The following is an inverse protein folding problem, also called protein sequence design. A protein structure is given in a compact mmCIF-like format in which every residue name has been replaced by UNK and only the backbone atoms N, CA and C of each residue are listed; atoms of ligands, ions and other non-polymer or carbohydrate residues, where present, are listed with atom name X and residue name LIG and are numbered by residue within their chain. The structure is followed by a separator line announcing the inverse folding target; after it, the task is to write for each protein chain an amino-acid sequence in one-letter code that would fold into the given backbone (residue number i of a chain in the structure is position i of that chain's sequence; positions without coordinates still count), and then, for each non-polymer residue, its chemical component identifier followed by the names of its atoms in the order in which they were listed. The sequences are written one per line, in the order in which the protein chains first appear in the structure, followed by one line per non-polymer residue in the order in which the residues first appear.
data_IF_880418629939
#
_entry.id   IF_880418629939
#
_cell.length_a   1.000
_cell.length_b   1.000
_cell.length_c   1.000
_cell.angle_alpha   90.00
_cell.angle_beta   90.00
_cell.angle_gamma   90.00
#
_symmetry.space_group_name_H-M   'P 1'
#
loop_
_entity.id
_entity.type
_entity.pdbx_description
1 polymer ?
#
# COMPACT_ATOMS: atom_id res chain seq x y z
N UNK A 1 14.51 9.46 -4.36
CA UNK A 1 14.11 9.86 -3.17
C UNK A 1 13.17 8.89 -2.67
N UNK A 2 12.97 8.61 -1.20
CA UNK A 2 12.83 7.72 -0.47
C UNK A 2 10.96 7.78 -0.77
N UNK A 3 9.73 7.01 -0.66
CA UNK A 3 8.80 7.13 -0.55
C UNK A 3 8.43 8.03 0.45
N UNK A 4 9.39 8.22 1.96
CA UNK A 4 8.97 9.12 2.80
C UNK A 4 9.12 10.65 2.24
N UNK A 5 10.26 10.97 1.67
CA UNK A 5 10.88 11.97 1.06
C UNK A 5 9.82 12.68 0.06
N UNK A 6 9.01 11.91 -0.11
CA UNK A 6 8.09 12.70 -1.60
C UNK A 6 6.80 13.34 -0.64
N UNK A 7 6.18 12.15 0.58
CA UNK A 7 4.91 12.49 1.27
C UNK A 7 5.36 13.90 1.91
N UNK A 8 6.75 13.86 2.60
CA UNK A 8 7.06 15.08 3.52
C UNK A 8 6.68 16.59 2.54
N UNK A 9 7.85 16.30 0.86
CA UNK A 9 7.75 17.34 0.36
C UNK A 9 5.91 18.19 -0.05
N UNK A 10 5.10 17.16 -0.02
CA UNK A 10 3.82 17.52 -0.16
C UNK A 10 2.80 17.78 0.99
N UNK A 11 2.92 17.24 1.92
CA UNK A 11 2.31 17.97 3.29
C UNK A 11 3.12 19.15 3.88
N UNK A 12 2.26 20.06 4.16
CA UNK A 12 2.16 21.46 5.01
C UNK A 12 3.05 21.42 6.15
N UNK A 13 3.87 22.01 6.84
CA UNK A 13 5.14 21.28 8.01
C UNK A 13 4.23 21.48 9.09
N UNK A 14 3.28 22.11 9.05
CA UNK A 14 2.23 21.72 10.27
C UNK A 14 1.47 20.70 10.56
N UNK A 15 0.92 19.89 9.68
CA UNK A 15 0.54 18.64 9.34
C UNK A 15 1.26 17.44 9.52
N UNK A 16 3.01 17.66 9.00
CA UNK A 16 3.67 16.63 9.00
C UNK A 16 3.94 15.52 10.22
N UNK A 17 3.84 15.67 11.16
CA UNK A 17 3.83 14.68 12.10
C UNK A 17 2.49 13.82 12.00
N UNK A 18 1.51 14.84 11.67
CA UNK A 18 0.26 14.00 11.51
C UNK A 18 -0.03 12.85 10.54
N UNK A 19 0.37 13.18 9.44
CA UNK A 19 0.74 12.23 8.29
C UNK A 19 1.37 10.86 8.29
N UNK A 20 2.94 11.12 8.79
CA UNK A 20 3.94 10.21 9.44
C UNK A 20 3.33 9.51 10.39
N UNK A 21 2.17 9.78 10.80
CA UNK A 21 1.32 8.62 12.08
C UNK A 21 0.65 8.03 11.39
N UNK A 22 -0.24 8.60 10.32
CA UNK A 22 -0.99 8.27 9.70
C UNK A 22 -0.41 7.30 8.81
N UNK A 23 0.91 7.36 8.32
CA UNK A 23 1.47 6.31 7.66
C UNK A 23 1.69 4.92 8.07
N UNK A 24 2.11 4.90 9.58
CA UNK A 24 2.51 4.00 10.31
C UNK A 24 1.34 3.43 10.75
N UNK A 25 0.35 4.10 11.11
CA UNK A 25 -0.77 3.54 11.34
C UNK A 25 -1.34 2.74 10.22
N UNK A 26 -1.52 3.05 8.91
CA UNK A 26 -1.71 2.40 8.01
C UNK A 26 -0.76 1.57 7.63
N UNK A 27 0.05 1.43 8.01
CA UNK A 27 1.30 -0.16 7.71
C UNK A 27 1.01 -0.82 8.71
N UNK A 28 1.34 -0.21 10.08
CA UNK A 28 1.11 -1.55 11.32
C UNK A 28 -0.32 -1.79 11.39
N UNK A 29 -1.22 -1.36 11.24
CA UNK A 29 -2.74 -1.25 11.13
C UNK A 29 -3.56 -2.18 9.91
N UNK A 30 -2.99 -2.50 8.75
CA UNK A 30 -3.46 -3.62 7.92
C UNK A 30 -2.05 -4.39 8.55
N UNK A 31 -1.27 -4.38 8.44
CA UNK A 31 -0.21 -5.76 9.03
C UNK A 31 -0.90 -7.10 9.71
N UNK A 32 -1.38 -7.11 10.70
CA UNK A 32 -1.85 -8.11 11.33
C UNK A 32 -3.47 -8.59 10.21
N UNK A 33 -4.01 -7.73 9.58
CA UNK A 33 -5.38 -8.23 8.79
C UNK A 33 -4.57 -9.19 7.53
N UNK A 34 -3.61 -8.22 7.11
CA UNK A 34 -2.95 -9.38 5.81
C UNK A 34 -1.83 -10.58 6.36
N UNK A 35 -1.86 -10.57 7.50
CA UNK A 35 -1.27 -11.94 8.01
C UNK A 35 -2.53 -13.16 8.53
N UNK A 36 -3.51 -12.33 9.00
CA UNK A 36 -4.49 -13.16 8.82
C UNK A 36 -4.86 -13.93 7.84
N UNK A 37 -5.20 -13.17 6.54
CA UNK A 37 -5.62 -13.54 5.35
C UNK A 37 -4.65 -14.70 4.42
N UNK A 38 -3.60 -14.05 4.74
CA UNK A 38 -2.14 -15.29 4.24
C UNK A 38 -2.41 -16.66 5.06
N UNK A 39 -2.42 -16.36 6.57
CA UNK A 39 -2.48 -17.72 7.43
C UNK A 39 -3.59 -19.12 6.71
N UNK A 40 -5.21 -18.02 6.28
CA UNK A 40 -6.42 -18.92 5.73
C UNK A 40 -6.17 -19.33 4.80
N UNK A 41 -4.94 -18.53 3.23
CA UNK A 41 -4.73 -19.20 2.31
C UNK A 41 -4.07 -20.01 2.57
N UNK A 42 -2.73 -20.15 3.11
CA UNK A 42 -1.73 -21.11 3.35
C UNK A 42 -2.28 -22.57 3.78
N UNK A 43 -3.27 -22.47 4.32
CA UNK A 43 -4.16 -24.07 4.88
C UNK A 43 -4.41 -24.46 3.25
N UNK A 44 -5.12 -23.96 2.19
CA UNK A 44 -5.70 -24.03 1.16
C UNK A 44 -4.48 -24.72 -0.01
N UNK A 45 -3.47 -23.57 -0.57
CA UNK A 45 -2.34 -24.12 -1.13
C UNK A 45 -1.14 -22.47 -1.51
N UNK A 46 -0.12 -22.85 -1.45
CA UNK A 46 1.23 -21.66 -1.61
C UNK A 46 0.57 -21.36 -3.16
N UNK A 47 0.14 -22.01 -4.33
CA UNK A 47 0.18 -21.54 -5.60
C UNK A 47 -1.06 -20.86 -5.28
N UNK A 48 -2.10 -20.49 -4.59
CA UNK A 48 -3.32 -20.08 -4.72
C UNK A 48 -3.26 -18.33 -3.92
N UNK A 49 -2.28 -18.96 -2.85
CA UNK A 49 -1.57 -17.44 -2.07
C UNK A 49 -1.09 -16.68 -3.12
N UNK A 50 0.07 -16.75 -3.09
CA UNK A 50 1.22 -16.01 -4.51
C UNK A 50 0.07 -15.53 -5.75
N UNK A 51 -0.63 -16.60 -6.51
CA UNK A 51 -1.56 -16.42 -7.76
C UNK A 51 -2.52 -15.02 -6.90
N UNK A 52 -3.11 -15.10 -6.22
CA UNK A 52 -3.90 -14.29 -5.83
C UNK A 52 -3.45 -12.89 -5.41
N UNK A 53 -2.27 -13.08 -4.80
CA UNK A 53 -1.72 -11.53 -4.30
C UNK A 53 -1.39 -11.61 -5.54
N UNK A 54 -0.50 -12.11 -6.14
CA UNK A 54 0.43 -11.35 -7.97
C UNK A 54 -0.81 -10.45 -8.68
N UNK A 55 -1.99 -11.74 -9.29
CA UNK A 55 -2.78 -10.59 -10.07
C UNK A 55 -3.35 -9.80 -9.03
N UNK A 56 -3.62 -9.25 -7.54
CA UNK A 56 -4.32 -8.19 -6.83
C UNK A 56 -3.73 -7.08 -7.28
N UNK A 57 -1.74 -7.32 -6.84
CA UNK A 57 -0.87 -6.35 -6.77
C UNK A 57 -0.61 -5.52 -8.23
N UNK A 58 -1.22 -6.70 -9.86
CA UNK A 58 -1.20 -6.39 -10.82
C UNK A 58 -2.55 -5.48 -11.18
N UNK A 59 -3.43 -5.97 -10.72
CA UNK A 59 -5.18 -5.28 -10.68
C UNK A 59 -4.84 -3.61 -10.16
N UNK A 60 -4.52 -3.30 -8.76
CA UNK A 60 -3.82 -2.23 -8.44
C UNK A 60 -3.13 -1.41 -9.36
N UNK A 61 -2.22 -1.83 -9.74
CA UNK A 61 -1.12 -1.03 -10.48
C UNK A 61 -1.76 -0.77 -12.03
N UNK A 62 -2.79 -1.26 -12.62
CA UNK A 62 -3.42 -1.02 -13.89
C UNK A 62 -4.88 0.05 -13.40
N UNK A 63 -5.23 0.02 -12.02
CA UNK A 63 -5.55 1.02 -11.74
C UNK A 63 -5.38 2.14 -11.69
N UNK A 64 -4.27 2.23 -11.26
CA UNK A 64 -3.35 3.25 -10.43
C UNK A 64 -2.66 3.97 -11.33
N UNK A 65 -2.39 2.97 -12.58
CA UNK A 65 -1.84 3.52 -13.90
C UNK A 65 -3.00 4.23 -14.78
N UNK A 66 -4.50 3.64 -14.87
CA UNK A 66 -5.26 4.34 -15.75
C UNK A 66 -5.83 5.45 -15.02
N UNK A 67 -5.77 6.09 -13.85
CA UNK A 67 -6.10 7.66 -13.25
C UNK A 67 -4.86 8.60 -13.43
N UNK A 68 -5.81 9.66 -14.37
CA UNK A 68 -4.61 10.62 -14.21
C UNK A 68 -3.95 11.55 -13.43
N UNK A 69 -4.57 11.40 -12.01
CA UNK A 69 -4.28 12.03 -11.67
C UNK A 69 -2.77 11.63 -10.54
N UNK A 70 -2.15 10.23 -11.06
CA UNK A 70 -1.08 9.86 -10.76
C UNK A 70 0.13 10.14 -11.93
N UNK A 71 -0.74 10.48 -12.86
CA UNK A 71 0.37 10.87 -13.96
C UNK A 71 0.70 11.84 -14.25
N UNK A 72 -0.20 13.24 -13.32
CA UNK A 72 0.01 14.38 -13.29
C UNK A 72 0.67 15.18 -11.98
N UNK A 73 1.33 14.32 -11.46
CA UNK A 73 2.07 14.48 -10.15
C UNK A 73 3.33 14.66 -10.54
N UNK A 74 3.91 15.39 -11.75
CA UNK A 74 4.48 15.72 -12.02
C UNK A 74 4.86 17.28 -11.65
#
# INVERSE_FOLDING_TARGET
LTEITWVQKQTPPEMLGRVMSLGVLSSFGIAPFSFALAGLLVDLNLAILFGVTGIFMIFITALLTTNPSVRNIE
#
